data_IF_443208803309
#
_entry.id   IF_443208803309
#
_cell.length_a   1.000
_cell.length_b   1.000
_cell.length_c   1.000
_cell.angle_alpha   90.00
_cell.angle_beta   90.00
_cell.angle_gamma   90.00
#
_symmetry.space_group_name_H-M   'P 1'
#
loop_
_entity.id
_entity.type
_entity.pdbx_description
1 polymer ?
#
# COMPACT_ATOMS: atom_id res chain seq x y z
N UNK A 1 3.25 -67.22 2.33
CA UNK A 1 4.77 -67.23 3.26
C UNK A 1 4.51 -66.01 4.02
N UNK A 2 4.27 -65.94 5.45
CA UNK A 2 4.88 -66.13 6.73
C UNK A 2 5.27 -64.33 7.18
N UNK A 3 4.97 -64.38 8.43
CA UNK A 3 5.36 -64.41 9.89
C UNK A 3 6.36 -64.03 10.13
N UNK A 4 7.21 -63.30 11.02
CA UNK A 4 6.52 -62.70 12.22
C UNK A 4 6.53 -61.30 12.58
N UNK A 5 6.46 -60.46 13.49
CA UNK A 5 6.44 -60.05 14.59
C UNK A 5 7.62 -60.33 15.62
N UNK A 6 7.95 -59.65 16.51
CA UNK A 6 7.44 -58.92 17.92
C UNK A 6 7.97 -58.10 18.87
N UNK A 7 7.71 -57.32 19.10
CA UNK A 7 8.01 -56.35 20.68
C UNK A 7 9.49 -56.20 20.45
N UNK A 8 9.72 -55.19 21.94
CA UNK A 8 9.06 -54.63 23.59
C UNK A 8 10.86 -53.91 23.72
N UNK A 9 10.82 -53.24 24.89
CA UNK A 9 9.72 -52.90 26.03
C UNK A 9 10.49 -51.55 26.44
N UNK A 10 9.90 -51.05 27.50
CA UNK A 10 9.85 -49.38 27.99
C UNK A 10 9.81 -49.43 29.98
N UNK A 11 11.28 -49.76 30.74
CA UNK A 11 10.96 -47.67 31.32
C UNK A 11 12.32 -47.32 32.02
N UNK A 12 11.90 -46.47 32.45
CA UNK A 12 12.98 -45.43 33.37
C UNK A 12 13.51 -45.86 34.77
N UNK A 13 14.87 -44.82 34.62
CA UNK A 13 15.17 -44.69 36.15
C UNK A 13 15.94 -43.22 36.67
N UNK A 14 15.87 -42.69 37.71
CA UNK A 14 16.22 -41.63 38.21
C UNK A 14 18.01 -41.76 38.86
N UNK A 15 17.86 -40.66 39.40
CA UNK A 15 18.21 -39.52 40.33
C UNK A 15 19.40 -38.11 40.03
N UNK A 16 18.40 -37.11 40.29
CA UNK A 16 18.12 -36.55 42.11
C UNK A 16 19.54 -35.86 42.37
N UNK A 17 19.00 -34.39 43.22
CA UNK A 17 19.83 -33.59 43.61
C UNK A 17 20.40 -32.30 42.79
N UNK A 18 20.68 -31.12 43.85
CA UNK A 18 19.89 -29.81 44.80
C UNK A 18 21.24 -28.98 45.71
N UNK A 19 20.52 -28.40 46.03
CA UNK A 19 21.54 -27.24 46.85
C UNK A 19 22.17 -25.97 45.93
N UNK A 20 22.60 -24.79 46.29
CA UNK A 20 21.79 -23.71 47.23
C UNK A 20 22.42 -22.27 47.11
N UNK A 21 21.96 -21.39 47.25
CA UNK A 21 22.42 -20.32 48.14
C UNK A 21 23.03 -19.54 48.33
N UNK A 22 22.79 -18.28 48.11
CA UNK A 22 23.98 -17.30 48.32
C UNK A 22 24.23 -16.05 47.56
N UNK A 23 23.66 -14.82 47.75
CA UNK A 23 23.88 -13.83 48.73
C UNK A 23 24.59 -12.94 48.44
N UNK A 24 24.19 -11.24 48.42
CA UNK A 24 24.74 -10.64 49.06
C UNK A 24 26.78 -10.03 49.17
N UNK A 25 26.96 -8.65 48.93
CA UNK A 25 25.99 -7.48 49.32
C UNK A 25 27.48 -6.40 48.71
N UNK A 26 26.24 -4.91 48.41
CA UNK A 26 27.06 -3.45 48.84
C UNK A 26 28.77 -3.60 48.22
N UNK A 27 28.95 -2.75 47.92
CA UNK A 27 29.98 -1.25 47.35
C UNK A 27 29.91 -0.13 46.33
N UNK A 28 30.34 0.97 47.65
CA UNK A 28 29.87 2.38 47.32
C UNK A 28 31.28 2.44 47.01
N UNK A 29 31.82 3.28 45.69
CA UNK A 29 33.17 4.22 45.78
C UNK A 29 32.67 5.44 45.13
N UNK A 30 32.74 6.84 45.34
CA UNK A 30 32.82 7.57 44.93
C UNK A 30 34.25 8.45 44.52
N UNK A 31 34.38 9.12 43.72
CA UNK A 31 35.27 10.19 43.25
C UNK A 31 35.57 10.59 41.94
N UNK A 32 35.74 11.62 41.90
CA UNK A 32 36.13 12.59 40.37
C UNK A 32 35.47 12.52 39.14
N UNK A 33 34.79 13.25 39.02
CA UNK A 33 34.67 14.41 37.90
C UNK A 33 35.54 14.52 36.65
N UNK A 34 36.08 14.10 35.86
CA UNK A 34 37.14 14.42 34.74
C UNK A 34 36.21 15.14 33.43
N UNK A 35 36.51 16.70 33.45
CA UNK A 35 35.86 16.63 32.79
C UNK A 35 37.03 16.83 30.97
N UNK A 36 36.77 15.80 30.35
CA UNK A 36 37.79 16.69 28.87
C UNK A 36 37.50 17.72 27.98
N UNK A 37 38.55 18.41 27.96
CA UNK A 37 38.41 19.80 26.69
C UNK A 37 37.40 19.48 25.51
N UNK A 38 37.03 19.97 24.91
CA UNK A 38 36.49 20.07 23.71
C UNK A 38 37.66 19.68 22.80
N UNK A 39 37.19 18.46 22.19
CA UNK A 39 38.21 18.23 20.38
C UNK A 39 37.55 18.78 19.45
N UNK A 40 37.26 19.66 18.95
CA UNK A 40 36.82 19.99 17.73
C UNK A 40 37.29 19.04 16.53
N UNK A 41 36.35 18.00 16.55
CA UNK A 41 36.27 16.74 15.77
C UNK A 41 35.62 17.16 14.36
N UNK A 42 35.79 16.69 13.45
CA UNK A 42 34.63 16.63 12.18
C UNK A 42 33.16 16.94 12.47
N UNK A 43 31.91 18.17 11.64
CA UNK A 43 30.93 17.95 11.68
C UNK A 43 30.09 16.53 11.76
N UNK A 44 30.55 15.70 12.39
CA UNK A 44 29.44 14.31 12.89
C UNK A 44 27.84 14.86 12.12
N UNK A 45 27.26 14.69 11.43
CA UNK A 45 25.82 14.97 11.29
C UNK A 45 25.14 14.11 12.16
N UNK A 46 23.91 14.61 12.84
CA UNK A 46 22.94 14.05 13.65
C UNK A 46 22.62 12.64 13.14
N UNK A 47 22.69 11.30 13.95
CA UNK A 47 22.27 10.69 12.86
C UNK A 47 20.80 9.91 13.09
N UNK A 48 20.66 10.38 11.90
CA UNK A 48 18.54 10.62 11.77
C UNK A 48 18.85 8.80 11.50
N UNK A 49 18.94 7.97 12.05
CA UNK A 49 18.99 6.32 11.53
C UNK A 49 18.83 5.25 12.78
N UNK A 50 18.14 6.01 14.19
CA UNK A 50 17.50 4.64 14.90
C UNK A 50 16.79 4.81 15.56
N UNK A 51 15.09 5.59 15.14
CA UNK A 51 14.18 5.84 15.73
C UNK A 51 12.66 5.68 15.32
N UNK A 52 12.58 4.63 14.02
CA UNK A 52 11.31 4.71 13.27
C UNK A 52 10.99 3.24 13.05
N UNK A 53 11.77 1.67 13.58
CA UNK A 53 11.29 0.56 13.58
C UNK A 53 10.29 -0.03 14.41
N UNK A 54 9.33 1.13 15.51
CA UNK A 54 8.38 1.05 16.44
C UNK A 54 7.13 0.87 16.19
N UNK A 55 7.08 2.11 14.82
CA UNK A 55 5.65 3.22 14.95
C UNK A 55 5.11 2.44 13.57
N UNK A 56 4.98 1.35 13.29
CA UNK A 56 3.87 -0.05 11.94
C UNK A 56 4.64 0.52 10.34
N UNK A 57 5.87 0.28 10.42
CA UNK A 57 6.43 0.33 9.12
C UNK A 57 6.09 1.19 7.73
N UNK A 58 6.66 2.20 7.66
CA UNK A 58 5.98 3.06 6.32
C UNK A 58 6.36 2.98 4.99
N UNK A 59 6.30 1.23 4.57
CA UNK A 59 6.49 0.53 3.74
C UNK A 59 4.49 0.77 2.49
N UNK A 60 5.17 1.48 1.94
CA UNK A 60 3.68 2.06 0.85
C UNK A 60 2.85 1.26 -0.01
N UNK A 61 1.91 1.74 -1.24
CA UNK A 61 1.55 0.93 -1.53
C UNK A 61 2.37 -0.50 -2.53
N UNK A 62 1.32 -1.52 -2.74
CA UNK A 62 1.75 -2.85 -3.30
C UNK A 62 2.25 -2.37 -4.89
N UNK A 63 1.74 -1.31 -5.25
CA UNK A 63 2.28 -0.64 -6.48
C UNK A 63 3.30 0.31 -6.23
N UNK A 64 3.79 0.57 -5.11
CA UNK A 64 5.08 1.80 -4.61
C UNK A 64 6.43 0.92 -4.06
N UNK A 65 5.54 -0.27 -3.44
CA UNK A 65 6.70 -1.55 -3.51
C UNK A 65 7.83 -1.79 -4.44
N UNK A 66 7.05 -1.10 -5.59
CA UNK A 66 8.60 -1.40 -6.42
C UNK A 66 9.29 0.42 -7.06
N UNK A 67 9.29 1.15 -5.99
CA UNK A 67 9.68 2.38 -6.40
C UNK A 67 11.11 2.69 -4.91
N UNK A 68 11.96 2.69 -5.10
CA UNK A 68 13.05 3.29 -4.30
C UNK A 68 12.71 4.20 -3.48
N UNK A 69 12.79 4.44 -1.93
CA UNK A 69 11.94 5.60 -1.17
C UNK A 69 12.98 6.82 -1.33
N UNK A 70 11.83 7.71 -1.86
CA UNK A 70 12.11 9.17 -2.14
C UNK A 70 11.84 9.52 -3.49
N UNK A 71 11.19 8.53 -4.14
CA UNK A 71 11.18 9.44 -5.64
C UNK A 71 9.52 9.24 -5.86
N UNK A 72 8.73 10.21 -5.15
CA UNK A 72 7.50 9.91 -5.20
C UNK A 72 6.51 11.10 -5.83
N UNK A 73 6.68 10.62 -7.27
CA UNK A 73 6.07 11.36 -8.38
C UNK A 73 4.62 11.74 -8.23
N UNK A 74 4.54 13.02 -7.93
CA UNK A 74 3.06 13.50 -7.64
C UNK A 74 2.94 14.28 -6.42
N UNK A 75 3.55 13.32 -5.46
CA UNK A 75 3.05 13.71 -3.87
C UNK A 75 3.63 15.27 -3.36
N UNK A 76 3.10 15.97 -3.06
CA UNK A 76 3.27 16.87 -2.10
C UNK A 76 3.56 16.76 -0.05
N UNK A 77 3.72 15.28 -0.15
CA UNK A 77 4.14 14.81 1.40
C UNK A 77 2.21 15.35 2.33
N UNK A 78 2.93 16.06 3.42
CA UNK A 78 1.97 15.98 4.83
C UNK A 78 1.70 14.92 5.59
N UNK A 79 0.24 14.47 6.08
CA UNK A 79 -0.07 13.63 7.21
C UNK A 79 -0.68 11.94 6.19
N UNK A 80 -0.88 11.08 6.24
CA UNK A 80 -1.67 9.97 5.69
C UNK A 80 -2.22 10.30 4.56
N UNK A 81 -2.53 9.64 4.04
CA UNK A 81 -3.69 9.89 2.72
C UNK A 81 -4.96 9.59 3.56
N UNK A 82 -5.87 10.55 3.77
CA UNK A 82 -7.28 11.06 4.19
C UNK A 82 -7.86 9.96 3.28
N UNK A 83 -9.29 9.57 4.14
CA UNK A 83 -10.08 8.22 2.84
C UNK A 83 -11.72 8.74 3.48
N UNK A 84 -12.92 8.34 2.69
CA UNK A 84 -14.05 8.49 2.68
C UNK A 84 -14.74 7.58 4.00
N UNK A 85 -15.94 8.20 4.77
CA UNK A 85 -16.86 8.01 5.93
C UNK A 85 -16.98 6.49 5.71
N UNK A 86 -17.60 5.95 4.59
CA UNK A 86 -17.84 4.59 4.68
C UNK A 86 -17.88 4.04 2.74
N UNK A 87 -17.50 3.32 2.69
CA UNK A 87 -17.83 2.51 1.72
C UNK A 87 -18.78 1.09 1.61
N UNK A 88 -20.06 0.73 1.08
CA UNK A 88 -20.89 -0.29 0.76
C UNK A 88 -19.64 -1.16 -0.80
N UNK A 89 -19.19 -1.98 -0.23
CA UNK A 89 -18.67 -2.89 -1.53
C UNK A 89 -19.23 -3.70 -2.18
N UNK A 90 -20.60 -3.96 -2.09
CA UNK A 90 -21.40 -4.60 -3.47
C UNK A 90 -21.23 -3.43 -4.23
N UNK A 91 -21.53 -1.80 -3.73
CA UNK A 91 -22.01 -0.76 -4.91
C UNK A 91 -20.86 -0.63 -5.45
N UNK A 92 -19.45 -0.53 -4.98
CA UNK A 92 -18.21 -0.43 -5.44
C UNK A 92 -17.70 -1.73 -6.18
N UNK A 93 -18.31 -2.72 -6.46
CA UNK A 93 -18.04 -4.03 -7.02
C UNK A 93 -18.40 -3.63 -8.58
N UNK A 94 -17.98 -4.25 -9.66
CA UNK A 94 -18.25 -4.01 -10.99
C UNK A 94 -17.12 -3.90 -11.53
N UNK A 95 -17.16 -3.20 -13.18
CA UNK A 95 -16.19 -2.61 -13.86
C UNK A 95 -15.95 -1.17 -13.30
N UNK A 96 -14.58 -0.31 -13.18
CA UNK A 96 -14.17 0.92 -13.07
C UNK A 96 -13.14 0.95 -14.21
N UNK A 97 -13.57 2.09 -14.54
CA UNK A 97 -12.28 2.36 -15.80
C UNK A 97 -11.43 3.46 -15.53
N UNK A 98 -10.14 3.45 -15.50
CA UNK A 98 -9.16 4.20 -15.06
C UNK A 98 -9.06 5.81 -16.18
N UNK A 99 -9.66 6.59 -15.56
CA UNK A 99 -9.47 7.50 -16.46
C UNK A 99 -8.79 8.76 -16.60
N UNK A 100 -7.89 8.82 -14.99
CA UNK A 100 -6.56 9.37 -15.29
C UNK A 100 -6.30 8.40 -14.13
N UNK A 101 -4.42 8.66 -14.30
CA UNK A 101 -3.40 8.16 -13.18
C UNK A 101 -2.40 8.72 -12.97
N UNK A 102 -1.69 8.62 -11.82
CA UNK A 102 -0.27 8.99 -11.82
C UNK A 102 0.92 7.91 -12.45
N UNK A 103 1.80 8.31 -13.84
CA UNK A 103 1.92 6.96 -14.61
C UNK A 103 2.66 5.23 -13.51
N UNK A 104 2.99 4.46 -13.61
CA UNK A 104 3.27 3.58 -12.64
C UNK A 104 4.30 2.97 -13.76
N UNK A 105 5.42 2.60 -13.06
CA UNK A 105 6.04 1.30 -13.76
C UNK A 105 5.73 0.11 -14.51
N UNK A 106 4.94 -0.70 -13.74
CA UNK A 106 4.13 -1.50 -14.02
C UNK A 106 2.64 -0.95 -15.24
N UNK A 107 1.97 0.17 -15.00
CA UNK A 107 1.70 0.44 -16.25
C UNK A 107 1.81 1.17 -17.51
N UNK A 108 3.23 0.80 -18.16
CA UNK A 108 4.00 1.89 -18.98
C UNK A 108 3.99 1.21 -20.41
N UNK A 109 3.44 -0.47 -20.22
CA UNK A 109 2.49 -0.95 -21.63
C UNK A 109 1.39 -0.59 -22.01
N UNK A 110 0.69 0.03 -21.22
CA UNK A 110 -0.69 0.04 -21.38
C UNK A 110 -0.83 1.36 -21.80
N UNK A 111 -1.50 1.50 -23.35
CA UNK A 111 -1.60 2.54 -24.35
C UNK A 111 -3.00 2.91 -24.46
N UNK A 112 -4.27 2.41 -23.51
CA UNK A 112 -5.54 2.54 -23.67
C UNK A 112 -6.69 1.71 -22.88
N UNK A 113 -7.65 2.10 -22.63
CA UNK A 113 -8.59 1.33 -22.13
C UNK A 113 -8.92 0.72 -20.73
N UNK A 114 -7.63 0.83 -20.08
CA UNK A 114 -7.51 0.78 -18.49
C UNK A 114 -8.86 0.50 -17.99
N UNK A 115 -8.76 -0.41 -17.20
CA UNK A 115 -9.78 -1.39 -16.26
C UNK A 115 -9.83 -1.85 -15.20
N UNK A 116 -10.39 -1.60 -14.09
CA UNK A 116 -10.20 -2.63 -12.69
C UNK A 116 -11.89 -3.05 -12.63
N UNK A 117 -11.89 -4.26 -12.66
CA UNK A 117 -12.98 -5.20 -12.13
C UNK A 117 -13.15 -5.51 -11.01
N UNK A 118 -13.93 -5.49 -10.32
CA UNK A 118 -14.25 -5.92 -8.53
C UNK A 118 -15.34 -7.19 -8.34
N UNK A 119 -15.25 -8.06 -7.23
CA UNK A 119 -16.24 -8.67 -6.87
C UNK A 119 -16.04 -8.70 -5.60
N UNK A 120 -16.96 -8.60 -4.81
CA UNK A 120 -17.13 -9.67 -3.37
C UNK A 120 -17.01 -10.69 -3.45
N UNK A 121 -15.91 -11.81 -2.83
CA UNK A 121 -15.59 -12.96 -2.89
C UNK A 121 -15.81 -13.43 -1.47
N UNK A 122 -15.85 -12.62 -0.31
CA UNK A 122 -15.95 -13.09 1.04
C UNK A 122 -16.06 -11.63 1.85
N UNK A 123 -16.63 -11.61 3.41
CA UNK A 123 -16.97 -10.47 3.88
C UNK A 123 -15.76 -10.13 3.87
N UNK A 124 -15.27 -8.81 3.56
CA UNK A 124 -14.08 -8.11 3.95
C UNK A 124 -12.96 -8.64 2.78
N UNK A 125 -13.37 -9.12 1.41
CA UNK A 125 -12.24 -9.36 0.73
C UNK A 125 -13.09 -9.41 -0.99
N UNK A 126 -12.15 -8.69 -1.49
CA UNK A 126 -13.00 -8.25 -2.80
C UNK A 126 -12.15 -8.84 -3.80
N UNK A 127 -12.18 -9.94 -4.81
CA UNK A 127 -11.45 -10.35 -5.86
C UNK A 127 -10.71 -8.93 -7.33
N UNK A 128 -9.68 -8.62 -7.50
CA UNK A 128 -9.62 -7.48 -8.33
C UNK A 128 -8.76 -8.05 -9.54
N UNK A 129 -9.29 -7.19 -10.82
CA UNK A 129 -8.36 -8.07 -12.37
C UNK A 129 -8.66 -6.47 -12.97
N UNK A 130 -7.17 -6.36 -13.20
CA UNK A 130 -7.06 -5.05 -14.03
C UNK A 130 -6.44 -5.53 -15.11
N UNK A 131 -7.46 -5.03 -16.05
CA UNK A 131 -6.59 -5.36 -17.89
C UNK A 131 -6.43 -3.79 -18.74
N UNK A 132 -5.89 -3.66 -19.74
CA UNK A 132 -5.79 -2.63 -20.34
C UNK A 132 -4.98 -3.14 -21.83
N UNK A 133 -5.53 -2.33 -23.04
CA UNK A 133 -4.97 -2.07 -24.43
C UNK A 133 -3.39 -2.21 -24.14
N UNK A 134 -2.98 -2.46 -25.03
CA UNK A 134 -1.34 -2.30 -25.49
C UNK A 134 -1.01 -2.88 -26.67
N UNK A 135 0.38 -2.10 -27.35
CA UNK A 135 0.50 -2.45 -28.49
C UNK A 135 1.86 -3.16 -28.36
N UNK A 136 2.20 -3.47 -27.42
CA UNK A 136 3.13 -4.98 -27.27
C UNK A 136 2.54 -6.23 -26.68
N UNK A 137 1.05 -6.26 -26.31
CA UNK A 137 0.90 -7.88 -25.79
C UNK A 137 -0.55 -7.50 -26.41
N UNK A 138 -1.10 -8.83 -26.64
CA UNK A 138 -2.42 -9.04 -26.72
C UNK A 138 -3.51 -8.99 -25.26
N UNK A 139 -2.92 -9.17 -24.35
CA UNK A 139 -3.35 -9.49 -22.90
C UNK A 139 -2.76 -8.92 -21.76
N UNK A 140 -2.78 -7.57 -21.87
CA UNK A 140 -1.87 -7.02 -20.64
C UNK A 140 -3.34 -7.42 -19.22
N UNK A 141 -3.33 -7.76 -18.33
CA UNK A 141 -3.93 -8.53 -17.79
C UNK A 141 -3.93 -9.17 -16.18
N UNK A 142 -3.38 -8.76 -15.08
CA UNK A 142 -3.40 -8.98 -13.46
C UNK A 142 -4.36 -9.76 -12.64
N UNK A 143 -4.23 -10.37 -11.92
CA UNK A 143 -5.64 -10.59 -11.07
C UNK A 143 -4.80 -10.88 -9.57
N UNK A 144 -5.69 -10.27 -8.89
CA UNK A 144 -5.48 -10.79 -6.98
C UNK A 144 -6.57 -10.41 -6.11
N UNK A 145 -6.38 -10.33 -4.83
CA UNK A 145 -7.17 -9.61 -3.94
C UNK A 145 -7.48 -8.34 -3.01
N UNK A 146 -8.18 -8.18 -2.94
CA UNK A 146 -8.10 -6.70 -1.82
C UNK A 146 -8.83 -7.44 -0.54
N UNK A 147 -8.24 -7.03 0.64
CA UNK A 147 -8.59 -7.50 1.90
C UNK A 147 -8.76 -6.14 2.77
N UNK A 148 -9.79 -5.57 3.10
CA UNK A 148 -10.49 -4.83 4.15
C UNK A 148 -9.37 -4.58 5.41
N UNK A 149 -8.84 -3.70 5.59
CA UNK A 149 -8.27 -3.54 7.16
C UNK A 149 -8.71 -2.01 8.08
N UNK A 150 -9.52 -1.39 7.71
CA UNK A 150 -10.34 -0.75 8.68
C UNK A 150 -12.06 -0.94 7.94
N UNK A 151 -12.54 -2.05 8.87
CA UNK A 151 -13.62 -2.70 8.59
C UNK A 151 -14.78 -1.45 9.42
N UNK A 152 -14.70 -0.65 10.06
CA UNK A 152 -15.98 0.86 10.27
C UNK A 152 -15.60 1.58 9.12
N UNK A 153 -14.95 1.40 8.30
CA UNK A 153 -15.18 2.61 6.71
C UNK A 153 -15.45 1.45 5.75
N UNK A 154 -14.29 0.41 5.32
CA UNK A 154 -14.62 -0.61 4.95
C UNK A 154 -13.63 0.44 3.24
N UNK A 155 -12.93 1.60 3.67
CA UNK A 155 -12.23 2.63 2.92
C UNK A 155 -11.03 2.42 3.05
N UNK A 156 -10.30 1.63 4.10
CA UNK A 156 -8.66 1.42 3.65
C UNK A 156 -8.69 -0.15 3.35
N UNK A 157 -7.69 -0.91 2.57
CA UNK A 157 -7.87 -2.27 1.89
C UNK A 157 -5.81 -2.58 1.72
N UNK A 158 -5.87 -3.47 1.60
CA UNK A 158 -4.74 -4.06 1.15
C UNK A 158 -5.02 -5.16 0.03
N UNK A 159 -4.35 -4.68 -1.49
CA UNK A 159 -4.77 -5.39 -2.24
C UNK A 159 -3.47 -6.07 -2.62
N UNK A 160 -3.39 -7.26 -3.22
CA UNK A 160 -2.39 -8.18 -3.57
C UNK A 160 -2.59 -8.79 -4.22
N UNK A 161 -1.24 -9.37 -5.54
CA UNK A 161 -1.24 -9.46 -6.73
C UNK A 161 -0.51 -10.96 -6.58
N UNK A 162 -0.65 -12.44 -6.94
CA UNK A 162 0.03 -13.32 -6.17
C UNK A 162 1.14 -13.30 -7.45
N UNK A 163 1.63 -12.63 -8.44
CA UNK A 163 2.43 -13.09 -9.82
C UNK A 163 3.42 -11.83 -9.32
N UNK A 164 3.30 -10.78 -8.44
CA UNK A 164 3.64 -9.84 -7.90
C UNK A 164 5.11 -10.33 -7.28
N UNK A 165 6.65 -10.32 -7.24
CA UNK A 165 7.44 -10.80 -6.32
C UNK A 165 7.03 -9.21 -4.99
N UNK A 166 7.60 -9.91 -4.18
CA UNK A 166 7.73 -9.05 -2.46
C UNK A 166 6.79 -8.37 -2.22
N UNK A 167 5.38 -8.81 -2.87
CA UNK A 167 3.87 -8.28 -2.21
C UNK A 167 4.02 -9.12 -0.88
N UNK A 168 4.09 -8.84 0.42
CA UNK A 168 3.17 -9.32 1.88
C UNK A 168 1.79 -9.35 1.57
N UNK A 169 1.09 -10.52 1.79
CA UNK A 169 -0.57 -10.36 1.52
C UNK A 169 -0.59 -9.73 2.99
N UNK A 170 -0.34 -9.82 4.11
CA UNK A 170 -0.67 -10.02 5.60
C UNK A 170 0.18 -8.38 5.65
N UNK A 171 0.56 -7.80 4.93
CA UNK A 171 0.99 -6.15 4.98
C UNK A 171 0.51 -4.62 5.15
N UNK A 172 0.91 -3.61 5.09
CA UNK A 172 0.14 -2.56 5.75
C UNK A 172 -0.93 -1.93 4.67
N UNK A 173 -1.64 -1.08 5.02
CA UNK A 173 -2.68 -0.68 4.08
C UNK A 173 -2.09 0.11 3.22
N UNK A 174 -2.41 -0.40 1.51
CA UNK A 174 -1.68 -0.12 0.48
C UNK A 174 -2.51 0.59 -0.66
N UNK A 175 -3.98 0.45 0.04
CA UNK A 175 -5.03 1.15 -1.14
C UNK A 175 -6.04 1.62 -0.45
N UNK A 176 -6.37 2.94 -0.97
CA UNK A 176 -7.50 3.49 0.22
C UNK A 176 -8.24 4.37 -0.61
N UNK A 177 -9.18 4.36 -0.84
CA UNK A 177 -10.67 5.04 -1.28
C UNK A 177 -10.97 6.63 -0.40
N UNK A 178 -10.26 8.06 -1.54
CA UNK A 178 -10.02 8.82 -0.81
C UNK A 178 -10.97 9.71 -0.85
N UNK A 179 -11.52 9.65 -2.53
CA UNK A 179 -13.20 9.90 -2.63
C UNK A 179 -13.66 9.57 -3.34
N UNK A 180 -15.20 9.21 -3.40
CA UNK A 180 -16.15 8.45 -3.81
C UNK A 180 -17.55 9.02 -3.89
N UNK A 181 -18.04 9.68 -5.26
CA UNK A 181 -19.69 10.16 -5.67
C UNK A 181 -20.92 9.20 -4.63
N UNK A 182 -21.65 9.76 -4.40
CA UNK A 182 -22.64 9.32 -3.26
C UNK A 182 -23.42 8.29 -4.49
N UNK A 183 -23.44 8.59 -5.82
CA UNK A 183 -23.80 7.31 -6.61
C UNK A 183 -22.95 6.67 -7.06
N UNK A 184 -22.00 6.66 -6.64
CA UNK A 184 -21.26 5.40 -6.99
C UNK A 184 -20.42 5.62 -8.45
N UNK A 185 -20.51 6.51 -9.10
CA UNK A 185 -20.16 6.81 -10.73
C UNK A 185 -18.48 6.86 -10.46
N UNK A 186 -18.09 7.90 -9.58
CA UNK A 186 -16.82 8.11 -9.43
C UNK A 186 -15.89 7.94 -8.24
N UNK A 187 -14.86 7.43 -8.85
CA UNK A 187 -13.81 7.56 -7.10
C UNK A 187 -12.62 8.12 -7.75
N UNK A 188 -12.11 8.52 -6.58
CA UNK A 188 -10.29 8.44 -6.37
C UNK A 188 -9.52 8.25 -5.30
N UNK A 189 -8.93 7.00 -5.65
CA UNK A 189 -8.12 6.09 -4.72
C UNK A 189 -6.50 6.09 -5.00
N UNK A 190 -5.90 5.96 -4.19
CA UNK A 190 -4.17 5.79 -4.46
C UNK A 190 -4.01 5.27 -3.11
N UNK A 191 -2.22 5.02 -2.35
CA UNK A 191 -1.86 4.55 -0.99
C UNK A 191 -1.94 5.47 -0.30
N UNK A 192 -1.17 5.07 1.30
CA UNK A 192 -1.38 6.05 2.32
C UNK A 192 -0.17 7.24 1.90
N UNK A 193 0.55 7.04 1.37
CA UNK A 193 2.22 7.91 1.09
C UNK A 193 1.78 8.90 -0.09
N UNK A 194 0.73 8.71 -0.83
CA UNK A 194 0.68 9.18 -2.18
C UNK A 194 1.12 8.88 -3.34
N UNK A 195 2.07 7.57 -3.19
CA UNK A 195 3.13 7.36 -4.48
C UNK A 195 2.24 6.71 -5.62
N UNK A 196 1.03 6.92 -5.21
CA UNK A 196 0.34 6.20 -6.54
C UNK A 196 -0.99 6.97 -5.97
N UNK A 197 -1.69 6.72 -7.71
CA UNK A 197 -3.11 8.02 -7.58
C UNK A 197 -3.63 7.31 -8.77
N UNK A 198 -5.23 7.10 -8.81
CA UNK A 198 -5.99 6.43 -9.45
C UNK A 198 -7.53 7.40 -9.62
N UNK A 199 -8.18 7.59 -10.33
CA UNK A 199 -9.30 8.05 -10.96
C UNK A 199 -10.36 7.23 -11.90
N UNK A 200 -10.89 6.34 -11.27
CA UNK A 200 -12.04 5.49 -11.50
C UNK A 200 -13.55 6.02 -12.02
N UNK A 201 -13.84 5.47 -13.02
CA UNK A 201 -15.12 6.03 -13.40
C UNK A 201 -16.02 4.91 -14.00
N UNK A 202 -17.69 5.04 -13.81
CA UNK A 202 -18.47 4.08 -14.44
C UNK A 202 -18.78 4.54 -16.10
N UNK A 203 -18.25 5.64 -16.23
CA UNK A 203 -18.23 6.25 -17.82
C UNK A 203 -16.93 6.85 -18.27
N UNK A 204 -16.96 6.50 -19.53
CA UNK A 204 -15.45 6.74 -20.54
C UNK A 204 -15.34 8.13 -20.50
N UNK A 205 -16.26 9.19 -20.45
CA UNK A 205 -15.93 10.36 -20.71
C UNK A 205 -16.74 11.23 -19.47
N UNK A 206 -15.90 11.80 -18.85
CA UNK A 206 -15.87 13.11 -17.85
C UNK A 206 -16.36 14.52 -18.03
N UNK A 207 -17.81 14.74 -17.92
CA UNK A 207 -17.70 16.43 -18.28
C UNK A 207 -16.33 17.50 -17.12
N UNK A 208 -16.91 18.69 -17.36
CA UNK A 208 -16.11 19.51 -16.99
C UNK A 208 -16.48 19.83 -15.75
N UNK A 209 -17.26 19.71 -15.02
CA UNK A 209 -17.55 19.60 -13.42
C UNK A 209 -16.96 18.21 -12.92
N UNK A 210 -16.89 17.29 -13.39
CA UNK A 210 -16.38 16.32 -12.79
C UNK A 210 -14.85 16.51 -13.08
N UNK A 211 -14.23 16.51 -13.78
CA UNK A 211 -12.99 17.23 -14.11
C UNK A 211 -12.54 18.04 -13.05
N UNK A 212 -13.14 18.83 -13.22
CA UNK A 212 -13.15 19.88 -11.86
C UNK A 212 -13.13 19.62 -10.95
N UNK A 213 -13.46 18.59 -10.14
CA UNK A 213 -14.20 18.03 -8.84
C UNK A 213 -12.57 16.94 -8.52
N UNK A 214 -12.02 16.27 -9.69
CA UNK A 214 -11.16 15.12 -10.01
C UNK A 214 -9.57 16.37 -10.05
N UNK A 215 -9.58 17.29 -10.11
CA UNK A 215 -8.97 18.22 -10.29
C UNK A 215 -8.42 18.71 -8.68
N UNK A 216 -9.57 19.34 -8.03
CA UNK A 216 -9.85 20.05 -7.05
C UNK A 216 -9.50 18.94 -5.53
N UNK A 217 -10.21 17.60 -5.86
CA UNK A 217 -9.97 16.66 -4.41
C UNK A 217 -8.42 16.38 -4.69
N UNK A 218 -7.76 16.13 -6.20
CA UNK A 218 -6.54 15.72 -5.84
C UNK A 218 -5.62 16.70 -5.26
N UNK A 219 -5.68 17.96 -5.94
CA UNK A 219 -5.15 19.06 -4.78
C UNK A 219 -5.06 19.05 -3.44
N UNK A 220 -6.62 19.45 -2.73
CA UNK A 220 -6.92 19.36 -1.55
C UNK A 220 -6.00 17.91 -0.83
N UNK A 221 -6.47 16.67 -1.60
CA UNK A 221 -5.77 15.27 -1.12
C UNK A 221 -3.57 15.58 -1.31
N UNK A 222 -3.48 16.63 -1.70
CA UNK A 222 -1.90 16.80 -1.46
C UNK A 222 -1.30 15.89 -2.34
N UNK A 223 -1.82 15.93 -3.70
CA UNK A 223 -1.30 15.72 -4.42
C UNK A 223 -0.82 17.02 -5.64
N UNK A 224 0.35 16.91 -6.01
CA UNK A 224 0.40 17.68 -7.50
C UNK A 224 -0.32 16.99 -9.11
N UNK A 225 -1.26 18.41 -9.42
CA UNK A 225 -2.25 17.46 -10.39
C UNK A 225 -1.69 17.20 -12.01
N UNK A 226 -0.49 18.04 -11.80
CA UNK A 226 0.38 17.67 -13.17
C UNK A 226 0.38 16.45 -13.29
N UNK A 227 0.70 15.57 -12.06
CA UNK A 227 1.56 14.08 -12.20
C UNK A 227 0.42 13.34 -12.65
N UNK A 228 -0.63 13.77 -12.59
CA UNK A 228 -1.60 12.75 -12.94
C UNK A 228 -1.93 13.11 -14.45
N UNK A 229 -1.69 11.93 -15.25
CA UNK A 229 -2.56 12.13 -16.74
C UNK A 229 -3.43 11.13 -16.71
N UNK A 230 -4.13 12.20 -18.02
CA UNK A 230 -5.50 11.52 -18.67
C UNK A 230 -5.22 10.07 -18.84
N UNK A 231 -6.09 8.68 -19.31
CA UNK A 231 -6.28 7.70 -20.20
C UNK A 231 -6.78 7.69 -21.19
N UNK A 232 -5.87 7.27 -21.87
CA UNK A 232 -6.99 7.12 -23.93
C UNK A 232 -7.90 6.07 -23.64
N UNK A 233 -9.00 6.49 -23.65
CA UNK A 233 -10.36 5.12 -23.82
C UNK A 233 -11.37 5.27 -24.92
N UNK A 234 -11.35 4.52 -25.18
CA UNK A 234 -13.14 4.60 -26.21
C UNK A 234 -14.36 5.02 -25.90
N UNK A 235 -14.70 5.56 -26.25
CA UNK A 235 -16.00 6.74 -25.89
C UNK A 235 -15.76 8.39 -24.80
N UNK A 236 -14.34 7.78 -24.43
CA UNK A 236 -13.71 9.04 -23.70
C UNK A 236 -12.91 9.96 -24.47
N UNK A 237 -11.89 10.59 -23.41
CA UNK A 237 -10.37 10.91 -23.99
C UNK A 237 -9.85 10.66 -24.62
N UNK A 238 -9.42 10.70 -25.59
CA UNK A 238 -8.48 9.98 -26.64
C UNK A 238 -6.89 10.64 -26.74
N UNK A 239 -6.98 11.15 -25.75
CA UNK A 239 -5.74 12.00 -25.09
C UNK A 239 -4.86 11.78 -23.49
N UNK A 240 -3.06 11.55 -23.24
CA UNK A 240 -2.71 11.82 -22.37
C UNK A 240 -1.98 13.28 -22.09
N UNK A 241 -3.05 13.85 -21.52
CA UNK A 241 -2.73 15.11 -21.02
C UNK A 241 -2.79 15.21 -19.33
N UNK A 242 -1.62 15.63 -18.70
CA UNK A 242 -1.90 16.18 -17.35
C UNK A 242 -3.02 17.17 -16.57
N UNK A 243 -3.83 16.72 -15.74
CA UNK A 243 -5.10 16.69 -15.46
C UNK A 243 -4.58 18.59 -14.81
N UNK A 244 -3.55 19.57 -14.58
CA UNK A 244 -3.55 20.50 -14.33
C UNK A 244 -3.47 21.55 -15.85
N UNK A 245 -3.55 20.95 -16.84
CA UNK A 245 -3.58 21.30 -18.47
C UNK A 245 -5.08 21.28 -18.73
N UNK A 246 -5.96 20.74 -18.26
CA UNK A 246 -7.20 20.51 -18.39
C UNK A 246 -8.11 21.84 -18.04
N UNK A 247 -8.86 22.43 -18.56
CA UNK A 247 -9.90 23.64 -18.54
C UNK A 247 -10.56 23.87 -17.04
#
# INVERSE_FOLDING_TARGET
>A
MSTTARTHAVPDALPDRTYRHGSRLRGLVTALAVAPLFAAGLDAAPAAGARDLTDGGRLGGGSSQLLPDGVVLGSLGGPELTQVDSVDLERYAGEWLQVAAIPQPYTLQCTNDTRAEYAVTAPGTVSVRNSCGSAISSDSVIEGEAKVRDTATNASLRVNFPMVPFQDEAGPVNYRITYLADDYSLAIVGDPTRSSGFVLSREPALDAGQWATVRDVIEDRGWWSCAFLTVPMVGGRGDATPLCLLP
#
